data_IF_591859048081
#
_entry.id   IF_591859048081
#
_cell.length_a   1.000
_cell.length_b   1.000
_cell.length_c   1.000
_cell.angle_alpha   90.00
_cell.angle_beta   90.00
_cell.angle_gamma   90.00
#
_symmetry.space_group_name_H-M   'P 1'
#
loop_
_entity.id
_entity.type
_entity.pdbx_description
1 polymer ?
#
# COMPACT_ATOMS: atom_id res chain seq x y z
N UNK A 1 -9.15 16.73 -0.20
CA UNK A 1 -9.53 15.66 -1.14
C UNK A 1 -11.27 16.91 -1.34
N UNK A 2 -11.92 17.08 -2.43
CA UNK A 2 -12.50 17.93 -2.75
C UNK A 2 -13.71 17.42 -2.02
N UNK A 3 -14.52 18.57 -1.28
CA UNK A 3 -15.89 17.80 -0.92
C UNK A 3 -16.51 16.89 -1.72
N UNK A 4 -17.44 15.88 -1.03
CA UNK A 4 -18.07 15.18 -1.90
C UNK A 4 -17.86 14.12 -2.71
N UNK A 5 -16.61 14.83 -3.40
CA UNK A 5 -15.85 13.87 -4.68
C UNK A 5 -15.87 12.18 -3.71
N UNK A 6 -16.41 11.44 -5.21
CA UNK A 6 -16.08 9.97 -5.13
C UNK A 6 -14.84 9.73 -5.48
N UNK A 7 -13.70 8.95 -4.90
CA UNK A 7 -12.49 8.59 -4.89
C UNK A 7 -12.79 7.06 -5.62
N UNK A 8 -11.95 7.08 -6.98
CA UNK A 8 -12.03 5.93 -7.24
C UNK A 8 -10.29 5.27 -7.59
N UNK A 9 -10.40 4.31 -7.02
CA UNK A 9 -9.11 3.68 -7.19
C UNK A 9 -9.74 2.30 -8.08
N UNK A 10 -8.92 2.35 -9.08
CA UNK A 10 -8.95 1.54 -11.19
C UNK A 10 -7.57 0.80 -10.90
N UNK A 11 -8.02 -0.57 -10.31
CA UNK A 11 -6.85 -1.88 -10.59
C UNK A 11 -6.86 -2.06 -12.10
N UNK A 12 -5.35 -2.41 -12.14
CA UNK A 12 -4.49 -2.60 -13.57
C UNK A 12 -5.70 -3.39 -14.83
N UNK A 13 -6.22 -4.48 -13.68
CA UNK A 13 -7.32 -5.32 -14.64
C UNK A 13 -8.06 -4.85 -15.36
N UNK A 14 -9.12 -3.73 -14.52
CA UNK A 14 -10.19 -2.78 -14.76
C UNK A 14 -9.76 -2.06 -15.99
N UNK A 15 -8.42 -1.30 -15.78
CA UNK A 15 -8.24 -0.26 -16.33
C UNK A 15 -7.98 -1.09 -17.80
N UNK A 16 -7.31 -2.36 -18.29
CA UNK A 16 -7.19 -2.30 -19.19
C UNK A 16 -8.88 -2.93 -19.46
N UNK A 17 -9.45 -3.38 -19.60
CA UNK A 17 -11.16 -3.18 -19.56
C UNK A 17 -11.47 -2.45 -19.80
N UNK A 18 -11.13 -1.41 -19.44
CA UNK A 18 -11.91 -0.07 -19.57
C UNK A 18 -11.29 0.32 -21.19
N UNK A 19 -9.74 0.38 -21.30
CA UNK A 19 -9.27 0.32 -22.41
C UNK A 19 -9.95 -0.05 -23.87
N UNK A 20 -10.11 -1.39 -23.37
CA UNK A 20 -11.07 -2.43 -24.17
C UNK A 20 -12.67 -2.12 -23.92
N UNK A 21 -13.02 -0.70 -23.64
CA UNK A 21 -14.95 -0.85 -23.96
C UNK A 21 -15.66 -0.91 -23.19
N UNK A 22 -15.11 -2.74 -22.36
CA UNK A 22 -15.93 -3.70 -22.23
C UNK A 22 -15.93 -3.60 -20.45
N UNK A 23 -16.61 -2.32 -20.20
CA UNK A 23 -16.39 -2.14 -18.41
C UNK A 23 -17.11 -0.38 -18.51
N UNK A 24 -17.98 -0.47 -17.53
CA UNK A 24 -19.03 0.57 -17.24
C UNK A 24 -18.47 1.17 -16.22
N UNK A 25 -18.52 2.68 -16.03
CA UNK A 25 -18.28 3.81 -15.03
C UNK A 25 -18.62 3.61 -13.59
N UNK A 26 -20.30 3.16 -13.69
CA UNK A 26 -20.64 2.42 -12.50
C UNK A 26 -19.84 1.11 -11.88
N UNK A 27 -19.19 0.24 -12.25
CA UNK A 27 -18.80 -0.75 -11.98
C UNK A 27 -17.26 -0.33 -11.08
N UNK A 28 -16.92 0.81 -11.93
CA UNK A 28 -15.86 1.04 -11.36
C UNK A 28 -15.59 2.12 -9.59
N UNK A 29 -16.92 2.19 -9.59
CA UNK A 29 -17.34 2.74 -8.03
C UNK A 29 -17.49 2.25 -7.03
N UNK A 30 -16.70 2.44 -5.64
CA UNK A 30 -16.67 1.64 -4.84
C UNK A 30 -17.33 1.32 -4.31
N UNK A 31 -18.41 2.04 -3.33
CA UNK A 31 -19.75 2.00 -2.59
C UNK A 31 -20.72 2.08 -3.62
N UNK A 32 -21.62 1.12 -3.04
CA UNK A 32 -23.07 1.23 -3.23
C UNK A 32 -24.02 2.63 -3.17
N UNK A 33 -23.84 2.90 -2.39
CA UNK A 33 -24.47 4.71 -2.37
C UNK A 33 -24.08 5.77 -3.17
N UNK A 34 -22.64 5.39 -3.54
CA UNK A 34 -22.12 6.68 -4.21
C UNK A 34 -22.69 5.99 -5.74
N UNK A 35 -22.70 4.98 -5.96
CA UNK A 35 -23.24 3.92 -7.13
C UNK A 35 -24.69 4.85 -7.40
N UNK A 36 -25.03 4.71 -7.09
CA UNK A 36 -27.04 4.93 -6.90
C UNK A 36 -27.00 6.46 -7.14
N UNK A 37 -26.12 7.19 -6.08
CA UNK A 37 -26.18 8.78 -6.56
C UNK A 37 -24.94 9.33 -7.60
N UNK A 38 -24.35 8.70 -8.51
CA UNK A 38 -23.53 8.12 -9.60
C UNK A 38 -25.05 8.18 -10.66
N UNK A 39 -25.61 7.29 -10.71
CA UNK A 39 -26.45 6.54 -11.86
C UNK A 39 -27.60 7.63 -11.69
N UNK A 40 -28.10 8.23 -11.12
CA UNK A 40 -29.80 9.09 -10.58
C UNK A 40 -29.31 10.45 -11.50
N UNK A 41 -27.70 10.71 -10.95
CA UNK A 41 -27.02 12.33 -11.39
C UNK A 41 -26.66 12.74 -12.52
N UNK A 42 -25.53 11.48 -12.72
CA UNK A 42 -24.80 11.48 -14.04
C UNK A 42 -25.05 11.94 -15.58
N UNK A 43 -26.22 11.69 -15.53
CA UNK A 43 -26.97 12.05 -16.94
C UNK A 43 -27.48 13.92 -16.94
N UNK A 44 -28.02 13.92 -15.73
CA UNK A 44 -28.57 15.68 -15.76
C UNK A 44 -27.09 16.72 -14.94
N UNK A 45 -26.32 16.10 -14.38
CA UNK A 45 -25.54 16.65 -13.66
C UNK A 45 -24.10 16.65 -14.51
N UNK A 46 -23.44 17.91 -13.93
CA UNK A 46 -21.96 18.09 -14.73
C UNK A 46 -20.95 17.06 -13.73
N UNK A 47 -20.44 16.43 -15.09
CA UNK A 47 -19.21 15.13 -13.94
C UNK A 47 -18.09 15.76 -13.76
N UNK A 48 -17.42 16.20 -12.70
CA UNK A 48 -16.12 16.62 -13.12
C UNK A 48 -14.93 15.62 -12.24
N UNK A 49 -14.19 15.28 -13.39
CA UNK A 49 -12.76 14.71 -12.98
C UNK A 49 -11.52 15.62 -12.41
N UNK A 50 -10.87 14.89 -11.89
CA UNK A 50 -9.50 15.73 -11.47
C UNK A 50 -8.74 14.58 -10.45
N UNK A 51 -7.25 14.38 -11.03
CA UNK A 51 -6.33 13.96 -10.02
C UNK A 51 -5.39 14.24 -9.18
N UNK A 52 -4.46 14.01 -9.05
CA UNK A 52 -3.67 14.76 -8.03
C UNK A 52 -3.00 16.18 -8.45
N UNK A 53 -2.46 16.58 -9.93
CA UNK A 53 -1.89 17.41 -10.19
C UNK A 53 -1.44 17.74 -11.90
N UNK A 54 -2.19 17.09 -12.54
CA UNK A 54 -2.25 17.12 -14.07
C UNK A 54 -2.13 18.28 -14.62
N UNK A 55 -1.23 19.21 -15.31
CA UNK A 55 -0.82 20.41 -15.50
C UNK A 55 -1.81 20.76 -16.92
N UNK A 56 -1.08 19.48 -18.05
CA UNK A 56 -1.55 19.66 -19.66
C UNK A 56 -1.58 18.76 -20.29
N UNK A 57 -3.00 19.17 -20.56
CA UNK A 57 -3.45 18.17 -21.66
C UNK A 57 -2.95 18.28 -23.06
N UNK A 58 -2.39 17.48 -23.36
CA UNK A 58 -2.06 17.42 -24.38
C UNK A 58 -3.37 16.55 -25.04
N UNK A 59 -3.83 16.93 -26.83
CA UNK A 59 -4.71 16.05 -27.27
C UNK A 59 -4.43 15.17 -27.82
N UNK A 60 -3.39 14.43 -27.71
CA UNK A 60 -2.40 13.91 -28.52
C UNK A 60 -2.29 12.31 -27.44
N UNK A 61 -1.99 12.85 -26.24
CA UNK A 61 -1.98 11.92 -25.11
C UNK A 61 -3.18 11.53 -24.01
N UNK A 62 -3.99 12.38 -24.43
CA UNK A 62 -5.44 12.47 -23.94
C UNK A 62 -6.14 11.05 -23.74
N UNK A 63 -6.25 10.26 -25.12
CA UNK A 63 -6.48 8.54 -25.22
C UNK A 63 -5.99 7.95 -24.02
N UNK A 64 -4.61 8.01 -23.41
CA UNK A 64 -3.64 7.08 -23.33
C UNK A 64 -3.58 7.19 -21.59
N UNK A 65 -3.94 8.29 -20.81
CA UNK A 65 -4.21 8.74 -19.50
C UNK A 65 -5.52 8.31 -19.21
N UNK A 66 -5.28 7.34 -17.44
CA UNK A 66 -6.93 7.22 -16.86
C UNK A 66 -7.74 8.31 -16.75
N UNK A 67 -7.33 9.58 -16.78
CA UNK A 67 -8.19 10.54 -16.72
C UNK A 67 -8.82 10.72 -17.91
N UNK A 68 -8.12 10.66 -19.48
CA UNK A 68 -9.35 10.76 -20.21
C UNK A 68 -9.72 9.73 -20.65
N UNK A 69 -9.44 8.61 -20.43
CA UNK A 69 -10.08 7.13 -21.18
C UNK A 69 -11.65 7.18 -20.13
N UNK A 70 -11.48 8.00 -18.52
CA UNK A 70 -12.66 8.12 -18.22
C UNK A 70 -13.61 8.78 -18.80
N UNK A 71 -12.92 10.02 -19.15
CA UNK A 71 -13.66 11.44 -19.57
C UNK A 71 -14.30 10.76 -21.34
N UNK A 72 -13.41 10.06 -21.87
CA UNK A 72 -14.47 9.71 -22.96
C UNK A 72 -15.22 8.87 -22.74
N UNK A 73 -15.12 7.68 -21.62
CA UNK A 73 -16.37 7.06 -21.62
C UNK A 73 -17.35 7.56 -21.07
N UNK A 74 -17.21 8.32 -19.99
CA UNK A 74 -18.54 9.17 -19.24
C UNK A 74 -18.96 9.92 -20.96
N UNK A 75 -18.35 10.93 -21.81
CA UNK A 75 -19.23 10.95 -22.86
C UNK A 75 -19.76 10.39 -24.25
N UNK A 76 -18.74 9.28 -23.81
CA UNK A 76 -19.56 8.04 -24.83
C UNK A 76 -21.21 7.80 -24.08
N UNK A 77 -20.99 7.64 -22.87
CA UNK A 77 -21.99 7.38 -22.17
C UNK A 77 -23.26 8.40 -21.98
N UNK A 78 -22.95 9.14 -22.66
CA UNK A 78 -23.66 10.19 -22.92
C UNK A 78 -23.85 11.72 -21.54
N UNK A 79 -22.99 11.65 -20.54
CA UNK A 79 -22.53 12.65 -19.39
C UNK A 79 -22.17 13.78 -20.20
N UNK A 80 -21.98 14.74 -18.98
CA UNK A 80 -21.80 16.36 -19.32
C UNK A 80 -20.36 16.13 -18.43
N UNK A 81 -19.05 15.33 -19.09
CA UNK A 81 -17.86 15.47 -18.77
C UNK A 81 -17.11 16.42 -18.80
N UNK A 82 -16.43 17.23 -17.74
CA UNK A 82 -14.78 17.54 -17.74
C UNK A 82 -14.01 17.25 -16.73
N UNK A 83 -12.58 17.85 -17.22
CA UNK A 83 -11.42 17.47 -15.57
C UNK A 83 -11.18 18.98 -15.64
N UNK A 84 -10.60 18.50 -14.13
CA UNK A 84 -9.80 20.17 -13.61
C UNK A 84 -8.95 20.11 -13.60
N UNK A 85 -8.23 21.40 -14.82
CA UNK A 85 -6.79 21.54 -14.73
C UNK A 85 -6.14 22.12 -13.70
N UNK A 86 -4.43 21.16 -13.59
CA UNK A 86 -4.13 21.58 -12.36
C UNK A 86 -4.50 20.80 -11.39
N UNK A 87 -5.63 19.65 -11.61
CA UNK A 87 -5.42 18.80 -10.15
C UNK A 87 -5.84 19.24 -8.92
N UNK A 88 -6.13 18.79 -7.90
CA UNK A 88 -6.48 18.62 -6.75
C UNK A 88 -5.57 19.88 -5.70
N UNK A 89 -3.94 19.91 -6.54
CA UNK A 89 -3.24 20.64 -6.30
C UNK A 89 -3.55 22.27 -5.89
N UNK A 90 -3.86 22.27 -7.36
CA UNK A 90 -4.42 23.71 -7.94
C UNK A 90 -5.39 24.24 -7.23
N UNK A 91 -6.53 23.52 -7.00
CA UNK A 91 -7.90 23.49 -6.88
C UNK A 91 -7.90 23.87 -5.64
N UNK A 92 -7.34 23.45 -4.45
CA UNK A 92 -6.77 23.54 -2.97
C UNK A 92 -6.30 24.97 -3.04
N UNK A 93 -5.25 25.30 -3.59
CA UNK A 93 -4.23 26.43 -3.32
C UNK A 93 -5.32 27.40 -3.68
N UNK A 94 -6.32 27.49 -4.47
CA UNK A 94 -7.89 28.56 -4.99
C UNK A 94 -9.24 28.44 -4.66
N UNK A 95 -9.16 27.09 -3.88
CA UNK A 95 -11.04 26.80 -3.47
C UNK A 95 -10.59 26.29 -2.24
N UNK A 96 -9.64 26.68 -1.16
CA UNK A 96 -9.47 26.05 -0.22
C UNK A 96 -10.72 25.02 1.16
N UNK A 97 -11.33 25.99 1.25
CA UNK A 97 -13.10 26.46 1.93
C UNK A 97 -13.54 25.35 1.32
N UNK A 98 -13.48 24.92 0.23
CA UNK A 98 -13.92 23.32 -0.45
C UNK A 98 -13.99 21.87 -0.57
N UNK A 99 -12.26 21.85 0.50
CA UNK A 99 -11.85 21.03 0.86
C UNK A 99 -11.74 20.23 1.89
N UNK A 100 -12.05 19.23 1.94
CA UNK A 100 -11.85 17.81 3.17
C UNK A 100 -10.69 18.37 3.81
N UNK A 101 -10.80 19.40 5.33
CA UNK A 101 -9.83 19.22 6.25
C UNK A 101 -9.87 18.27 6.99
N UNK A 102 -9.54 16.86 7.73
CA UNK A 102 -9.48 16.53 8.61
C UNK A 102 -9.75 17.23 10.09
N UNK A 103 -10.06 17.64 10.79
CA UNK A 103 -10.23 18.47 12.00
C UNK A 103 -11.42 17.67 12.75
N UNK A 104 -11.66 16.92 13.13
CA UNK A 104 -12.59 16.94 13.89
C UNK A 104 -12.37 16.05 15.34
N UNK A 105 -11.65 17.42 15.63
CA UNK A 105 -11.22 16.85 17.38
C UNK A 105 -11.61 18.56 18.32
N UNK A 106 -13.05 18.16 18.83
CA UNK A 106 -13.68 19.18 19.49
C UNK A 106 -12.57 19.21 21.52
N UNK A 107 -11.96 20.28 21.14
CA UNK A 107 -11.69 20.34 22.70
C UNK A 107 -10.60 22.27 22.80
N UNK A 108 -11.12 23.22 23.31
CA UNK A 108 -10.45 24.48 23.02
C UNK A 108 -8.88 24.15 23.53
N UNK A 109 -7.72 24.57 23.14
CA UNK A 109 -6.32 24.93 23.69
C UNK A 109 -5.71 25.62 22.84
N UNK A 110 -5.30 26.93 23.26
CA UNK A 110 -4.41 27.51 22.63
C UNK A 110 -3.04 27.13 22.93
N UNK A 111 -2.22 26.94 21.19
CA UNK A 111 -0.78 26.92 21.06
C UNK A 111 -0.56 27.41 19.90
N UNK A 112 0.51 27.70 19.35
CA UNK A 112 0.42 28.43 17.96
C UNK A 112 0.50 27.37 16.77
N UNK A 113 0.04 27.14 15.99
CA UNK A 113 0.01 25.59 14.57
C UNK A 113 1.29 25.09 14.06
N UNK A 114 2.23 24.68 14.65
CA UNK A 114 2.98 23.90 14.24
C UNK A 114 3.27 23.49 12.55
N UNK A 115 3.69 23.80 11.87
CA UNK A 115 3.90 23.58 10.54
C UNK A 115 3.64 21.72 10.04
N UNK A 116 2.57 21.04 9.64
CA UNK A 116 2.34 19.82 9.61
C UNK A 116 2.93 19.71 7.86
N UNK A 117 4.06 18.80 8.07
CA UNK A 117 4.63 18.38 6.48
C UNK A 117 3.48 17.77 5.80
N UNK A 118 3.01 18.02 5.51
CA UNK A 118 1.90 17.08 4.07
C UNK A 118 2.62 16.33 3.47
N UNK A 119 1.90 15.19 3.04
CA UNK A 119 2.82 13.93 2.35
C UNK A 119 2.59 14.45 -0.03
N UNK A 120 3.08 15.85 0.21
CA UNK A 120 2.99 15.79 -0.68
C UNK A 120 4.66 15.79 -1.47
N UNK A 121 5.31 14.75 -1.60
CA UNK A 121 6.12 14.46 -1.76
C UNK A 121 7.11 13.30 -2.47
N UNK A 122 5.21 12.54 -2.96
CA UNK A 122 5.62 11.33 -3.67
C UNK A 122 5.60 11.51 -5.19
N UNK A 123 6.44 11.37 -5.80
CA UNK A 123 7.10 11.52 -7.20
C UNK A 123 6.64 10.34 -7.59
N UNK A 124 5.81 9.60 -8.54
CA UNK A 124 6.22 8.16 -9.44
C UNK A 124 7.01 8.39 -10.67
N UNK A 125 7.92 7.65 -10.22
CA UNK A 125 9.26 7.75 -11.47
C UNK A 125 8.45 6.84 -12.21
N UNK A 126 7.84 7.10 -13.43
CA UNK A 126 7.74 6.63 -14.86
C UNK A 126 8.88 6.57 -15.76
N UNK A 127 9.92 5.81 -16.19
CA UNK A 127 10.00 5.27 -16.98
C UNK A 127 10.71 4.07 -17.52
N UNK A 128 10.13 3.50 -17.94
CA UNK A 128 10.45 2.03 -18.78
C UNK A 128 9.90 2.06 -20.49
N UNK A 129 11.57 2.40 -21.04
CA UNK A 129 11.90 2.32 -22.38
C UNK A 129 13.02 1.65 -22.19
N UNK A 130 13.52 0.20 -23.01
CA UNK A 130 14.31 -0.36 -23.18
C UNK A 130 14.46 0.02 -24.76
N UNK A 131 15.49 1.27 -24.79
CA UNK A 131 16.24 1.25 -26.12
C UNK A 131 17.82 1.45 -25.89
N UNK A 132 18.42 0.16 -27.14
CA UNK A 132 20.13 0.53 -26.76
C UNK A 132 20.71 1.75 -27.85
N UNK A 133 21.56 2.37 -27.31
CA UNK A 133 22.51 3.14 -28.37
C UNK A 133 23.46 3.64 -27.22
N UNK A 134 24.69 3.34 -28.19
CA UNK A 134 26.16 3.74 -27.29
C UNK A 134 26.57 4.97 -27.88
N UNK A 135 27.08 5.54 -26.65
CA UNK A 135 28.69 6.42 -27.01
C UNK A 135 28.62 7.05 -24.93
N UNK A 136 30.03 6.89 -24.83
CA UNK A 136 30.63 7.58 -23.97
C UNK A 136 31.51 8.42 -24.70
N UNK A 137 32.68 9.48 -24.04
CA UNK A 137 32.62 10.27 -22.82
C UNK A 137 32.47 11.95 -23.42
N UNK A 138 32.03 12.71 -22.60
CA UNK A 138 32.58 14.38 -22.31
C UNK A 138 32.57 14.85 -21.31
N UNK A 139 33.68 15.12 -20.27
CA UNK A 139 34.30 16.11 -19.69
C UNK A 139 32.78 17.37 -18.75
N UNK A 140 33.49 17.13 -17.54
CA UNK A 140 33.24 18.43 -16.83
C UNK A 140 32.75 19.67 -16.83
N UNK A 141 31.60 20.30 -15.89
CA UNK A 141 32.20 21.38 -14.93
C UNK A 141 31.68 21.34 -13.49
N UNK A 142 32.70 21.54 -12.53
CA UNK A 142 32.43 21.18 -10.93
C UNK A 142 31.25 22.31 -11.15
N UNK A 143 29.75 21.90 -10.01
CA UNK A 143 29.88 23.42 -8.78
C UNK A 143 29.17 22.30 -7.49
N UNK A 144 30.06 23.24 -6.50
CA UNK A 144 29.92 23.30 -5.55
C UNK A 144 28.68 23.19 -4.57
N UNK A 145 28.27 21.93 -4.00
CA UNK A 145 27.14 21.56 -3.36
C UNK A 145 26.89 20.82 -1.76
N UNK A 146 27.22 21.38 -1.01
CA UNK A 146 27.53 20.49 0.52
C UNK A 146 26.33 19.30 0.50
N UNK A 147 27.29 18.16 0.84
CA UNK A 147 25.93 17.26 1.23
C UNK A 147 24.83 17.42 2.24
N UNK A 148 24.24 17.55 2.01
CA UNK A 148 22.64 17.39 2.58
C UNK A 148 22.64 16.27 3.41
N UNK A 149 22.98 15.83 4.60
CA UNK A 149 22.94 14.43 5.09
C UNK A 149 21.38 13.73 4.83
N UNK A 150 21.64 12.83 3.54
CA UNK A 150 21.11 12.11 3.22
C UNK A 150 20.30 10.70 4.66
N UNK A 151 19.80 11.22 5.34
CA UNK A 151 19.34 10.65 6.71
C UNK A 151 18.88 8.89 6.04
N UNK A 152 18.72 8.87 5.14
CA UNK A 152 18.01 7.29 4.77
C UNK A 152 19.10 6.60 5.93
N UNK A 153 18.08 5.61 6.37
CA UNK A 153 18.46 4.32 7.63
C UNK A 153 19.31 3.12 6.37
N UNK A 154 20.59 3.19 6.87
CA UNK A 154 21.09 2.18 6.43
C UNK A 154 20.62 1.26 6.46
N UNK A 155 20.32 0.11 5.06
CA UNK A 155 20.56 -0.75 5.02
C UNK A 155 21.37 -2.20 4.96
N UNK A 156 20.55 -3.32 5.88
CA UNK A 156 19.09 -3.65 5.84
C UNK A 156 18.39 -3.21 7.29
N UNK A 157 17.75 -3.13 7.86
CA UNK A 157 16.86 -2.61 8.73
C UNK A 157 17.01 -3.52 9.95
N UNK A 158 17.66 -3.22 11.21
CA UNK A 158 17.42 -3.85 12.17
C UNK A 158 16.00 -4.11 12.85
N UNK A 159 15.28 -4.78 12.87
CA UNK A 159 13.63 -5.23 13.55
C UNK A 159 13.80 -5.20 14.57
N UNK A 160 14.58 -6.42 15.10
CA UNK A 160 15.01 -6.98 16.31
C UNK A 160 16.50 -7.79 16.74
N UNK A 161 17.01 -7.63 17.30
CA UNK A 161 18.64 -8.54 17.35
C UNK A 161 18.19 -9.75 16.77
N UNK A 162 19.26 -10.12 15.32
CA UNK A 162 19.49 -10.91 14.79
C UNK A 162 18.26 -11.20 13.32
N UNK A 163 17.34 -10.01 13.47
CA UNK A 163 16.29 -9.54 12.89
C UNK A 163 16.39 -8.86 11.61
N UNK A 164 16.40 -9.02 10.22
CA UNK A 164 16.74 -7.80 9.49
C UNK A 164 15.68 -7.69 8.43
N UNK A 165 15.16 -6.70 7.84
CA UNK A 165 14.51 -5.94 6.66
C UNK A 165 14.90 -5.30 6.06
N UNK A 166 15.18 -6.12 4.58
CA UNK A 166 15.84 -5.47 3.10
C UNK A 166 14.78 -5.65 2.05
N UNK A 167 15.18 -5.85 1.02
CA UNK A 167 15.24 -5.13 -0.35
C UNK A 167 16.27 -6.08 -1.55
N UNK A 168 15.94 -6.24 -2.22
CA UNK A 168 17.16 -7.10 -3.34
C UNK A 168 18.43 -7.02 -3.24
N UNK A 169 18.80 -5.35 -3.20
CA UNK A 169 20.10 -5.55 -2.88
C UNK A 169 20.78 -5.34 -1.81
N UNK A 170 19.70 -5.79 -0.72
CA UNK A 170 20.41 -6.65 0.17
C UNK A 170 20.79 -8.06 0.16
N UNK A 171 20.08 -8.25 -0.25
CA UNK A 171 20.10 -9.83 -0.47
C UNK A 171 21.37 -10.47 -1.35
N UNK A 172 22.02 -9.62 -2.29
CA UNK A 172 23.00 -9.65 -3.17
C UNK A 172 24.28 -9.57 -2.72
N UNK A 173 24.44 -8.65 -1.34
CA UNK A 173 25.69 -7.88 -0.95
C UNK A 173 26.07 -8.47 0.23
N UNK A 174 27.25 -9.46 -0.40
CA UNK A 174 28.29 -9.92 0.68
C UNK A 174 28.71 -9.51 1.72
N UNK A 175 29.50 -8.51 1.32
CA UNK A 175 29.82 -7.10 2.77
C UNK A 175 28.75 -6.80 3.66
N UNK A 176 27.44 -6.72 3.25
CA UNK A 176 26.64 -5.84 4.35
C UNK A 176 26.08 -7.22 4.70
N UNK A 177 26.17 -8.63 4.00
CA UNK A 177 25.47 -9.72 4.67
C UNK A 177 26.69 -10.35 5.81
N UNK A 178 27.75 -10.06 5.86
CA UNK A 178 29.00 -10.80 6.70
C UNK A 178 29.12 -9.65 8.08
N UNK A 179 28.90 -8.33 7.52
CA UNK A 179 28.46 -6.88 8.24
C UNK A 179 27.77 -7.37 9.74
N UNK A 180 26.89 -7.90 9.28
CA UNK A 180 25.85 -7.82 10.66
C UNK A 180 25.49 -9.68 10.80
N UNK A 181 26.28 -10.43 9.83
CA UNK A 181 26.33 -11.81 10.68
C UNK A 181 25.02 -12.56 10.07
N UNK A 182 24.57 -11.95 8.56
CA UNK A 182 23.85 -12.99 8.51
C UNK A 182 24.23 -14.05 7.31
N UNK A 183 23.06 -14.96 8.19
CA UNK A 183 23.54 -16.69 7.16
C UNK A 183 22.12 -16.84 6.83
N UNK A 184 21.29 -16.70 7.53
CA UNK A 184 19.49 -17.28 6.93
C UNK A 184 18.98 -15.78 6.16
N UNK A 185 18.30 -16.72 4.93
CA UNK A 185 18.20 -15.18 3.94
C UNK A 185 16.08 -16.02 3.29
N UNK A 186 15.15 -15.24 3.86
CA UNK A 186 14.41 -15.58 3.69
C UNK A 186 13.63 -14.48 2.69
N UNK A 187 13.56 -15.25 1.41
CA UNK A 187 13.56 -14.52 -0.10
C UNK A 187 11.82 -14.69 -0.34
N UNK A 188 10.83 -13.64 -0.38
CA UNK A 188 9.25 -13.57 -0.31
C UNK A 188 9.25 -12.89 -1.97
N UNK A 189 9.94 -13.84 -2.80
CA UNK A 189 9.55 -13.42 -4.47
C UNK A 189 9.76 -14.92 -4.99
N UNK A 190 8.71 -14.98 -6.19
CA UNK A 190 8.70 -15.77 -6.99
C UNK A 190 10.05 -16.00 -7.79
N UNK A 191 10.62 -14.82 -8.24
CA UNK A 191 11.51 -14.48 -9.64
C UNK A 191 12.94 -14.46 -8.89
N UNK A 192 12.99 -13.47 -7.67
CA UNK A 192 14.65 -13.28 -7.23
C UNK A 192 14.96 -14.77 -7.15
N UNK A 193 16.40 -15.21 -7.39
CA UNK A 193 17.41 -15.69 -7.52
C UNK A 193 18.19 -16.00 -5.86
N UNK A 194 17.91 -17.13 -5.37
CA UNK A 194 18.68 -17.01 -4.16
C UNK A 194 20.07 -17.08 -4.26
N UNK A 195 21.21 -16.26 -4.94
CA UNK A 195 22.48 -15.69 -5.05
C UNK A 195 23.28 -16.69 -4.75
N UNK A 196 23.35 -17.14 -3.30
CA UNK A 196 24.34 -17.66 -2.18
C UNK A 196 24.00 -19.33 -1.88
N UNK A 197 22.90 -19.50 -2.29
CA UNK A 197 22.33 -20.97 -1.65
C UNK A 197 23.45 -22.02 -2.50
N UNK A 198 24.27 -22.22 -3.22
CA UNK A 198 25.35 -23.29 -3.49
C UNK A 198 26.79 -22.93 -2.82
N UNK A 199 26.91 -21.95 -2.15
CA UNK A 199 28.49 -21.41 -1.15
C UNK A 199 28.34 -21.82 -0.09
N UNK A 200 26.97 -22.93 0.39
CA UNK A 200 27.23 -23.69 1.85
C UNK A 200 26.88 -22.46 3.51
N UNK A 201 27.59 -21.53 2.90
CA UNK A 201 27.68 -20.26 4.31
C UNK A 201 26.17 -20.01 4.56
N UNK A 202 25.14 -19.88 3.75
CA UNK A 202 24.20 -19.58 3.64
C UNK A 202 22.85 -20.42 3.18
N UNK A 203 21.76 -20.53 4.22
CA UNK A 203 20.45 -21.27 4.64
C UNK A 203 19.44 -20.22 4.22
N UNK A 204 18.87 -21.02 2.83
CA UNK A 204 17.67 -19.71 2.42
C UNK A 204 16.42 -20.74 2.58
N UNK A 205 15.06 -20.21 2.60
CA UNK A 205 13.89 -20.12 2.47
C UNK A 205 13.06 -19.52 1.51
N UNK A 206 12.63 -19.91 0.31
CA UNK A 206 12.13 -19.31 -0.64
C UNK A 206 10.32 -18.93 -0.36
N UNK A 207 9.71 -18.18 -0.20
CA UNK A 207 8.11 -17.70 -0.32
C UNK A 207 8.14 -17.70 -1.33
N UNK A 208 7.21 -18.16 -2.63
CA UNK A 208 7.14 -17.62 -4.42
C UNK A 208 6.00 -17.28 -4.35
N UNK A 209 6.03 -15.59 -3.38
CA UNK A 209 4.79 -15.01 -3.40
C UNK A 209 5.17 -13.58 -4.24
N UNK A 210 4.48 -13.18 -5.11
CA UNK A 210 4.14 -12.03 -6.08
C UNK A 210 3.24 -10.58 -5.48
N UNK A 211 4.00 -9.32 -5.52
CA UNK A 211 3.24 -8.41 -4.82
C UNK A 211 1.62 -8.13 -5.30
N UNK A 212 0.84 -8.90 -5.04
CA UNK A 212 -0.59 -8.78 -5.80
C UNK A 212 -1.30 -9.42 -4.84
N UNK A 213 -2.44 -8.62 -5.53
CA UNK A 213 -4.07 -8.53 -4.30
C UNK A 213 -4.50 -10.18 -4.59
N UNK A 214 -4.19 -10.84 -5.28
CA UNK A 214 -4.95 -12.45 -5.39
C UNK A 214 -4.23 -13.23 -4.91
N UNK A 215 -3.07 -12.68 -4.35
CA UNK A 215 -2.02 -13.84 -3.42
C UNK A 215 -2.68 -14.12 -1.86
N UNK A 216 -2.62 -15.33 -1.50
CA UNK A 216 -3.00 -15.76 -0.47
C UNK A 216 -0.79 -16.01 0.31
N UNK A 217 -0.54 -14.56 0.80
CA UNK A 217 0.59 -15.27 1.89
C UNK A 217 0.66 -15.11 3.44
N UNK A 218 -0.60 -15.47 4.09
CA UNK A 218 -0.52 -15.69 5.21
C UNK A 218 -0.83 -17.06 5.36
N UNK A 219 -0.91 -18.25 4.15
CA UNK A 219 -0.84 -19.51 4.87
C UNK A 219 1.01 -19.87 4.72
N UNK A 220 1.38 -19.50 3.99
CA UNK A 220 3.23 -19.24 4.67
C UNK A 220 3.47 -18.35 5.53
N UNK A 221 2.88 -17.85 6.42
CA UNK A 221 3.04 -17.06 8.19
C UNK A 221 3.50 -18.60 9.29
N UNK A 222 3.28 -19.32 9.27
CA UNK A 222 4.02 -20.49 9.98
C UNK A 222 5.35 -21.10 9.64
N UNK A 223 5.45 -20.95 8.48
CA UNK A 223 6.27 -21.62 8.31
C UNK A 223 8.10 -20.45 7.75
N UNK A 224 7.26 -19.14 7.45
CA UNK A 224 8.29 -18.17 7.87
C UNK A 224 8.87 -18.02 8.67
N UNK A 225 7.51 -17.51 9.74
CA UNK A 225 8.19 -17.61 11.60
C UNK A 225 8.71 -18.71 12.17
N UNK A 226 8.90 -19.72 11.61
CA UNK A 226 9.49 -21.16 12.16
C UNK A 226 10.82 -20.89 11.81
N UNK A 227 11.21 -20.40 10.20
CA UNK A 227 12.17 -20.09 9.87
C UNK A 227 13.23 -18.80 10.76
N UNK A 228 12.30 -17.42 10.54
CA UNK A 228 13.10 -16.81 11.13
C UNK A 228 13.52 -17.59 13.06
N UNK A 229 12.47 -17.77 13.38
CA UNK A 229 13.04 -18.47 14.92
C UNK A 229 14.00 -19.81 14.94
N UNK A 230 13.97 -20.67 13.79
CA UNK A 230 15.48 -21.43 13.62
C UNK A 230 16.83 -20.13 13.75
N UNK A 231 16.60 -19.24 13.34
CA UNK A 231 17.76 -18.54 12.84
C UNK A 231 18.13 -17.43 14.28
N UNK A 232 17.10 -17.04 14.59
CA UNK A 232 17.24 -16.05 15.80
C UNK A 232 17.69 -17.05 17.35
N UNK A 233 17.41 -18.00 17.16
CA UNK A 233 17.30 -19.23 18.15
C UNK A 233 19.28 -19.44 18.36
N UNK A 234 19.76 -19.41 17.44
CA UNK A 234 20.96 -19.87 16.98
C UNK A 234 21.81 -18.63 16.78
N UNK A 235 20.88 -17.37 17.83
CA UNK A 235 21.64 -15.89 17.79
C UNK A 235 22.51 -15.63 16.32
N UNK A 236 22.11 -16.31 15.37
CA UNK A 236 22.59 -16.12 13.52
C UNK A 236 21.64 -15.03 13.05
N UNK A 237 21.94 -14.11 12.35
CA UNK A 237 21.08 -13.13 11.79
C UNK A 237 20.39 -13.98 10.39
N UNK A 238 19.26 -13.41 10.59
CA UNK A 238 18.47 -13.69 9.03
C UNK A 238 17.80 -12.38 8.64
N UNK A 239 17.91 -12.48 6.95
CA UNK A 239 17.34 -11.34 6.08
C UNK A 239 15.82 -11.53 6.09
N UNK A 240 15.07 -10.46 5.73
CA UNK A 240 13.59 -11.14 5.64
C UNK A 240 13.35 -9.67 4.38
N UNK A 241 13.45 -10.35 2.74
CA UNK A 241 13.90 -9.29 2.06
C UNK A 241 12.68 -10.17 1.20
N UNK A 242 12.41 -8.56 0.35
CA UNK A 242 11.46 -8.92 -1.32
C UNK A 242 11.95 -8.02 -2.48
N UNK A 243 11.51 -7.94 -3.35
CA UNK A 243 12.15 -6.93 -4.34
C UNK A 243 12.39 -5.28 -3.71
N UNK A 244 11.61 -4.49 -3.29
CA UNK A 244 11.72 -3.50 -3.06
C UNK A 244 11.79 -3.28 -1.25
N UNK A 245 11.67 -4.45 -0.54
CA UNK A 245 11.55 -4.10 1.05
C UNK A 245 10.43 -3.26 1.69
N UNK A 246 9.22 -3.38 0.93
CA UNK A 246 7.88 -2.20 1.11
C UNK A 246 6.90 -3.08 1.71
N UNK A 247 6.58 -4.01 1.07
CA UNK A 247 4.95 -4.76 1.04
C UNK A 247 5.45 -5.93 2.05
N UNK A 248 5.57 -7.32 0.63
CA UNK A 248 5.97 -8.56 1.27
C UNK A 248 6.50 -9.13 2.28
N UNK A 249 8.02 -8.62 2.40
CA UNK A 249 8.86 -8.74 3.63
C UNK A 249 8.89 -7.68 5.02
N UNK A 250 7.91 -7.11 4.59
CA UNK A 250 7.13 -6.07 5.78
C UNK A 250 6.05 -7.10 6.12
N UNK A 251 5.16 -7.72 5.31
CA UNK A 251 4.32 -8.41 6.42
C UNK A 251 4.59 -9.43 6.73
N UNK A 252 5.25 -10.19 5.94
CA UNK A 252 6.05 -11.62 6.91
C UNK A 252 6.67 -11.48 8.53
N UNK A 253 7.21 -10.20 8.42
CA UNK A 253 8.13 -9.18 9.35
C UNK A 253 7.00 -8.67 10.75
N UNK A 254 5.71 -8.21 9.77
CA UNK A 254 4.46 -7.69 11.28
C UNK A 254 3.99 -8.89 11.62
N UNK A 255 3.77 -9.99 10.43
CA UNK A 255 2.87 -11.46 11.16
C UNK A 255 4.10 -12.30 12.35
N UNK A 256 5.37 -12.17 12.28
CA UNK A 256 6.46 -12.38 13.18
C UNK A 256 6.08 -11.98 14.16
N UNK A 257 6.00 -10.46 14.25
CA UNK A 257 6.32 -9.48 15.45
C UNK A 257 4.76 -10.19 16.66
N UNK A 258 3.81 -9.61 15.60
CA UNK A 258 2.36 -9.87 16.41
C UNK A 258 2.54 -11.73 16.78
N UNK A 259 3.00 -13.11 15.88
CA UNK A 259 3.16 -14.08 16.84
C UNK A 259 3.92 -13.90 17.90
N UNK A 260 5.11 -13.17 17.77
CA UNK A 260 6.31 -13.73 18.90
C UNK A 260 6.35 -12.89 19.95
N UNK A 261 5.70 -11.83 19.85
CA UNK A 261 5.60 -10.52 20.79
C UNK A 261 4.32 -10.29 21.30
N UNK A 262 3.38 -10.86 21.02
CA UNK A 262 1.88 -10.84 21.32
C UNK A 262 1.19 -9.61 20.78
N UNK A 263 1.78 -8.92 19.79
CA UNK A 263 1.59 -7.59 19.48
C UNK A 263 0.22 -7.58 18.81
N UNK A 264 -0.25 -6.58 19.00
CA UNK A 264 -1.76 -6.45 17.99
C UNK A 264 -1.33 -6.00 16.16
N UNK A 265 -1.54 -5.66 15.65
CA UNK A 265 -1.22 -5.83 13.66
C UNK A 265 -0.91 -4.08 13.87
N UNK A 266 -1.70 -3.19 14.50
CA UNK A 266 -1.06 -1.77 14.82
C UNK A 266 0.11 -1.59 15.57
N UNK A 267 -0.20 -2.41 16.19
CA UNK A 267 1.57 -2.29 17.19
C UNK A 267 2.64 -2.78 16.82
N UNK A 268 2.64 -4.37 15.95
CA UNK A 268 3.35 -4.73 15.10
C UNK A 268 3.85 -4.11 13.98
N UNK A 269 3.02 -3.08 13.48
CA UNK A 269 2.99 -2.45 11.94
C UNK A 269 4.11 -0.80 12.35
N UNK A 270 3.40 -0.12 13.53
CA UNK A 270 4.17 0.35 13.84
C UNK A 270 4.90 1.06 14.31
N UNK A 271 5.35 -0.66 15.09
CA UNK A 271 6.98 -0.88 15.36
C UNK A 271 7.95 -0.71 14.33
N UNK A 272 7.74 -1.53 13.16
CA UNK A 272 7.93 -1.34 11.49
C UNK A 272 8.19 -0.28 11.33
N UNK A 273 6.84 0.26 11.22
CA UNK A 273 6.84 1.67 10.52
C UNK A 273 8.20 3.00 11.65
N UNK A 274 7.99 3.03 12.72
CA UNK A 274 9.01 3.98 13.18
C UNK A 274 10.71 3.47 12.99
N UNK A 275 11.04 2.38 12.21
CA UNK A 275 12.27 1.57 12.19
C UNK A 275 12.35 2.36 10.70
N UNK A 276 11.34 1.99 10.10
CA UNK A 276 11.48 2.37 8.62
C UNK A 276 9.96 2.63 7.76
N UNK A 277 10.40 4.03 7.84
CA UNK A 277 8.96 4.98 6.95
C UNK A 277 8.32 4.82 6.07
N UNK A 278 9.05 4.16 4.88
CA UNK A 278 8.44 3.65 3.69
C UNK A 278 7.51 2.59 3.74
N UNK A 279 7.75 1.55 4.61
CA UNK A 279 6.72 0.82 4.85
C UNK A 279 5.17 0.70 4.11
N UNK A 280 4.90 0.15 3.62
CA UNK A 280 3.47 0.13 2.87
C UNK A 280 3.13 -1.62 2.39
N UNK A 281 3.00 -2.37 3.03
CA UNK A 281 2.17 -3.72 2.64
C UNK A 281 0.65 -3.41 1.66
N UNK A 282 0.71 -4.08 0.21
CA UNK A 282 -0.51 -4.10 0.14
C UNK A 282 -1.83 -4.28 0.70
N UNK A 283 -2.93 -3.68 -0.10
CA UNK A 283 -3.85 -3.91 1.14
C UNK A 283 -4.50 -5.08 1.52
N UNK A 284 -4.47 -6.27 0.39
CA UNK A 284 -4.87 -7.73 0.81
C UNK A 284 -4.25 -8.24 1.60
N UNK A 285 -2.30 -7.91 1.65
CA UNK A 285 -1.31 -8.67 2.68
C UNK A 285 -2.05 -8.23 3.72
N UNK A 286 -2.70 -6.91 4.00
CA UNK A 286 -3.32 -5.94 5.32
C UNK A 286 -4.77 -6.70 5.86
N UNK A 287 -5.09 -7.36 4.79
CA UNK A 287 -6.24 -8.01 4.99
C UNK A 287 -6.11 -9.12 5.90
N UNK A 288 -5.05 -9.93 5.48
CA UNK A 288 -4.58 -11.17 5.62
C UNK A 288 -4.04 -10.83 7.10
N UNK A 289 -3.56 -10.17 7.44
CA UNK A 289 -2.15 -9.78 9.05
C UNK A 289 -3.59 -9.49 10.04
N UNK A 290 -4.72 -8.89 9.48
CA UNK A 290 -6.42 -8.86 10.06
C UNK A 290 -6.60 -10.22 10.66
N UNK A 291 -6.83 -10.93 9.12
CA UNK A 291 -7.76 -12.15 9.93
C UNK A 291 -6.29 -12.99 10.47
N UNK A 292 -5.09 -12.68 10.33
CA UNK A 292 -4.05 -13.60 11.54
C UNK A 292 -3.98 -12.76 12.79
N UNK A 293 -4.21 -11.89 12.83
CA UNK A 293 -4.44 -11.76 14.42
C UNK A 293 -5.72 -11.67 15.04
N UNK A 294 -7.17 -12.19 14.39
CA UNK A 294 -8.13 -13.01 15.06
C UNK A 294 -7.40 -14.62 15.39
N UNK A 295 -6.83 -14.76 14.47
CA UNK A 295 -6.53 -16.02 14.93
C UNK A 295 -5.57 -16.16 15.56
N UNK A 296 -4.75 -15.14 16.35
CA UNK A 296 -3.74 -15.33 17.49
C UNK A 296 -4.87 -14.51 18.89
N UNK A 297 -5.76 -14.64 18.52
CA UNK A 297 -6.62 -14.23 19.83
C UNK A 297 -6.21 -12.63 20.34
N UNK A 298 -5.41 -11.56 19.35
CA UNK A 298 -4.99 -10.64 20.00
C UNK A 298 -6.43 -9.45 20.01
N UNK A 299 -6.48 -9.04 20.90
CA UNK A 299 -8.23 -8.04 20.66
C UNK A 299 -6.77 -6.57 20.97
N UNK A 300 -7.36 -5.86 19.69
CA UNK A 300 -6.95 -4.28 19.54
C UNK A 300 -8.17 -3.24 20.66
N UNK A 301 -7.33 -2.53 21.39
CA UNK A 301 -8.02 -1.82 22.18
C UNK A 301 -9.20 -1.22 21.80
N UNK A 302 -9.60 -0.90 20.58
CA UNK A 302 -10.60 -0.39 19.50
C UNK A 302 -11.67 -1.05 19.68
N UNK A 303 -11.48 -2.66 19.83
CA UNK A 303 -12.52 -3.85 19.75
C UNK A 303 -13.13 -3.81 20.96
N UNK A 304 -14.14 -2.75 21.13
CA UNK A 304 -15.34 -2.95 22.18
C UNK A 304 -16.01 -3.94 21.87
N UNK A 305 -15.70 -5.49 21.63
CA UNK A 305 -16.59 -6.09 21.34
C UNK A 305 -16.66 -7.22 22.44
N UNK A 306 -17.81 -6.99 23.28
CA UNK A 306 -17.48 -8.13 24.01
C UNK A 306 -18.44 -9.04 23.73
N UNK A 307 -17.29 -10.89 24.22
CA UNK A 307 -17.67 -11.83 23.49
C UNK A 307 -19.26 -12.49 23.34
N UNK A 308 -19.92 -11.63 23.77
CA UNK A 308 -21.49 -12.57 24.66
C UNK A 308 -23.20 -11.46 24.18
N UNK A 309 -22.29 -10.39 22.78
CA UNK A 309 -23.32 -9.79 22.23
C UNK A 309 -24.13 -10.48 20.90
N UNK A 310 -25.23 -11.42 21.18
CA UNK A 310 -26.03 -11.87 20.44
C UNK A 310 -26.33 -10.62 19.37
N UNK A 311 -26.29 -11.38 18.35
CA UNK A 311 -26.26 -10.18 16.76
C UNK A 311 -27.86 -10.56 16.22
N UNK A 312 -28.47 -9.37 16.23
CA UNK A 312 -30.12 -9.87 15.73
C UNK A 312 -29.96 -8.09 14.71
N UNK A 313 -30.66 -9.15 13.67
CA UNK A 313 -31.13 -7.68 12.51
C UNK A 313 -32.71 -7.28 12.46
N UNK A 314 -33.15 -5.82 12.13
CA UNK A 314 -34.34 -5.84 11.71
C UNK A 314 -34.75 -5.44 10.45
N UNK A 315 -35.02 -5.87 9.62
CA UNK A 315 -35.17 -4.97 8.37
C UNK A 315 -36.38 -3.76 8.39
N UNK A 316 -36.27 -2.79 7.56
CA UNK A 316 -36.51 -1.10 7.68
C UNK A 316 -38.53 -1.43 7.00
N UNK A 317 -38.48 -2.63 6.96
CA UNK A 317 -40.15 -2.64 6.80
C UNK A 317 -40.95 -3.81 8.03
N UNK A 318 -40.45 -4.21 8.72
CA UNK A 318 -41.29 -4.65 9.81
C UNK A 318 -40.35 -5.29 11.06
N UNK A 319 -41.32 -4.90 12.37
CA UNK A 319 -40.38 -5.03 13.55
C UNK A 319 -40.63 -6.38 14.12
N UNK A 320 -39.78 -6.93 13.20
CA UNK A 320 -39.97 -8.69 13.78
C UNK A 320 -38.36 -8.70 13.80
N UNK A 321 -38.01 -9.15 15.17
CA UNK A 321 -36.18 -8.80 15.33
C UNK A 321 -36.13 -11.11 15.21
N UNK A 322 -34.96 -10.52 14.26
CA UNK A 322 -34.29 -11.84 13.52
C UNK A 322 -32.92 -12.27 14.15
N UNK A 323 -32.73 -13.42 14.34
CA UNK A 323 -31.70 -14.17 15.41
C UNK A 323 -30.51 -14.53 14.19
N UNK A 324 -29.60 -13.25 13.96
CA UNK A 324 -28.48 -14.47 13.23
C UNK A 324 -27.54 -15.15 13.91
N UNK A 325 -28.14 -16.48 13.51
CA UNK A 325 -27.62 -17.72 13.45
C UNK A 325 -26.15 -17.92 13.05
N UNK A 326 -24.87 -18.12 13.68
CA UNK A 326 -23.63 -18.49 12.68
C UNK A 326 -24.00 -19.63 12.41
N UNK A 327 -23.58 -19.43 10.77
CA UNK A 327 -23.46 -20.68 9.41
C UNK A 327 -22.57 -21.67 10.88
N UNK A 328 -23.08 -22.72 11.20
CA UNK A 328 -22.71 -23.64 11.11
C UNK A 328 -21.75 -24.75 10.11
N UNK A 329 -20.21 -24.76 10.26
CA UNK A 329 -20.15 -25.48 9.18
C UNK A 329 -20.05 -27.28 8.89
N UNK A 330 -20.81 -27.15 7.34
CA UNK A 330 -21.10 -28.35 7.25
C UNK A 330 -20.07 -28.44 6.02
#
# INVERSE_FOLDING_TARGET
HIETAINLAIPGLMLRRLKKGNLPIRSIIPNHEDKERFVKRCKADTVLLYDEATADWQDSGAATSVLGLLLQKLRDDGCKAYYLKGGFNKFQTEYSEHCETNLDSSSPSNSPPASVLGLGGLRISSDCSDGESDREPSSATESDGSPIPNNQPAFPVQILPYLYLGCAKDSTNLDVLGKYGIKYILNVTPNLPNMFEHDGEFKYKQIPISDHWSQNLSQFFPEAIAFIDEARSKKCGILVHCLAGISRSVTVTVAYLMQKLNLSLNDAYDFVKRKKSNISPNFNFMGQLLDFERTLGLNSPCDNRSPSEQLYFTTPTNHNLFQLNTLEST
#
